data_IF_916252762930
#
_entry.id   IF_916252762930
#
_cell.length_a   1.000
_cell.length_b   1.000
_cell.length_c   1.000
_cell.angle_alpha   90.00
_cell.angle_beta   90.00
_cell.angle_gamma   90.00
#
_symmetry.space_group_name_H-M   'P 1'
#
loop_
_entity.id
_entity.type
_entity.pdbx_description
1 polymer ?
#
# COMPACT_ATOMS: atom_id res chain seq x y z
N UNK A 1 -3.23 24.38 17.02
CA UNK A 1 -2.93 22.94 16.94
C UNK A 1 -2.80 22.60 15.64
N UNK A 2 -3.25 23.00 14.55
CA UNK A 2 -2.97 21.95 13.44
C UNK A 2 -1.61 22.70 12.77
N UNK A 3 -1.20 23.41 12.86
CA UNK A 3 0.08 24.34 12.38
C UNK A 3 1.46 23.18 12.69
N UNK A 4 1.66 22.82 14.21
CA UNK A 4 3.04 22.16 14.74
C UNK A 4 2.72 21.18 13.74
N UNK A 5 2.20 20.42 13.52
CA UNK A 5 2.25 19.32 13.18
C UNK A 5 2.87 19.15 11.61
N UNK A 6 2.39 20.49 10.71
CA UNK A 6 2.98 20.58 9.54
C UNK A 6 4.47 20.96 9.29
N UNK A 7 4.58 21.62 10.46
CA UNK A 7 6.14 21.65 10.66
C UNK A 7 7.36 20.36 11.32
N UNK A 8 6.60 19.74 11.56
CA UNK A 8 7.11 18.69 11.91
C UNK A 8 7.30 17.63 10.33
N UNK A 9 6.04 17.57 9.76
CA UNK A 9 6.12 16.72 8.51
C UNK A 9 6.81 17.03 7.23
N UNK A 10 6.95 18.52 7.62
CA UNK A 10 8.33 19.05 6.64
C UNK A 10 9.75 18.79 6.49
N UNK A 11 9.94 18.48 8.17
CA UNK A 11 10.89 18.43 8.67
C UNK A 11 11.35 17.13 8.29
N UNK A 12 10.19 16.16 8.59
CA UNK A 12 10.60 14.17 8.06
C UNK A 12 10.86 14.39 6.61
N UNK A 13 10.49 15.14 5.87
CA UNK A 13 10.58 15.00 4.45
C UNK A 13 11.87 15.93 3.87
N UNK A 14 12.68 16.78 5.02
CA UNK A 14 14.18 17.08 4.66
C UNK A 14 15.12 16.25 4.96
N UNK A 15 14.88 15.60 5.94
CA UNK A 15 15.70 14.50 6.49
C UNK A 15 16.00 13.60 5.56
N UNK A 16 14.34 13.03 5.46
CA UNK A 16 14.92 11.89 4.43
C UNK A 16 15.41 12.21 2.83
N UNK A 17 15.12 13.27 2.03
CA UNK A 17 16.00 13.88 1.26
C UNK A 17 17.49 13.75 1.17
N UNK A 18 17.78 14.34 2.49
CA UNK A 18 19.78 13.73 2.33
C UNK A 18 20.24 12.69 3.13
N UNK A 19 19.95 11.73 3.18
CA UNK A 19 20.63 10.45 3.36
C UNK A 19 21.04 9.69 2.13
N UNK A 20 20.49 10.51 1.08
CA UNK A 20 21.51 9.52 0.24
C UNK A 20 22.70 9.81 0.23
N UNK A 21 23.76 9.69 0.83
CA UNK A 21 25.25 9.01 0.76
C UNK A 21 25.24 8.18 1.45
N UNK A 22 25.50 6.99 -0.03
CA UNK A 22 26.28 5.79 0.40
C UNK A 22 27.55 6.15 1.41
N UNK A 23 27.57 4.79 2.11
CA UNK A 23 28.67 4.09 2.39
C UNK A 23 29.19 3.25 2.07
N UNK A 24 29.86 2.55 1.01
CA UNK A 24 30.78 1.35 1.00
C UNK A 24 31.49 1.44 1.71
N UNK A 25 31.30 0.14 2.96
CA UNK A 25 32.71 -0.39 3.41
C UNK A 25 32.29 -1.46 4.40
N UNK A 26 32.64 -2.73 4.61
CA UNK A 26 32.67 -3.58 5.40
C UNK A 26 32.40 -3.50 6.84
N UNK A 27 31.77 -4.88 7.10
CA UNK A 27 31.94 -5.80 7.95
C UNK A 27 30.70 -5.39 9.59
N UNK A 28 29.63 -5.58 9.25
CA UNK A 28 28.77 -5.82 10.00
C UNK A 28 27.51 -6.57 9.61
N UNK A 29 27.05 -8.00 10.01
CA UNK A 29 26.13 -8.35 9.63
C UNK A 29 24.93 -7.79 9.92
N UNK A 30 24.43 -6.60 9.61
CA UNK A 30 23.36 -6.09 9.70
C UNK A 30 22.87 -6.68 8.32
N UNK A 31 21.27 -6.77 8.84
CA UNK A 31 20.70 -7.39 7.53
C UNK A 31 20.28 -6.06 7.23
N UNK A 32 20.81 -5.97 6.02
CA UNK A 32 20.57 -4.79 4.77
C UNK A 32 19.08 -5.66 4.31
N UNK A 33 17.97 -5.29 5.32
CA UNK A 33 16.88 -4.78 4.61
C UNK A 33 16.97 -4.08 3.38
N UNK A 34 17.49 -4.46 1.84
CA UNK A 34 16.74 -4.09 0.86
C UNK A 34 15.23 -3.52 0.83
N UNK A 35 15.65 -2.18 0.89
CA UNK A 35 14.13 -1.35 1.09
C UNK A 35 13.59 -1.89 -0.01
N UNK A 36 12.88 -2.84 0.46
CA UNK A 36 12.21 -3.85 -0.57
C UNK A 36 10.67 -2.94 -0.90
N UNK A 37 10.90 -2.03 -1.24
CA UNK A 37 10.17 -1.22 -1.91
C UNK A 37 8.60 -0.74 -1.19
N UNK A 38 9.13 -0.08 -0.24
CA UNK A 38 7.68 0.07 1.27
C UNK A 38 6.53 -0.69 0.81
N UNK A 39 6.43 -1.70 0.71
CA UNK A 39 5.16 -2.57 0.94
C UNK A 39 3.74 -1.42 0.76
N UNK A 40 3.42 -1.62 -0.15
CA UNK A 40 2.49 -0.30 -0.69
C UNK A 40 1.42 -0.82 -0.02
N UNK A 41 1.18 -0.43 1.18
CA UNK A 41 0.26 -1.54 2.24
C UNK A 41 -1.53 -0.36 2.22
N UNK A 42 -2.51 -1.07 1.41
CA UNK A 42 -3.61 -0.47 1.71
C UNK A 42 -4.02 -0.90 2.39
N UNK A 43 -5.57 -0.52 2.93
CA UNK A 43 -6.92 -0.95 3.94
C UNK A 43 -7.96 -0.84 2.65
N UNK A 44 -8.86 -2.18 2.82
CA UNK A 44 -9.90 -2.15 2.27
C UNK A 44 -10.89 -1.03 3.17
N UNK A 45 -11.56 -0.32 2.72
CA UNK A 45 -12.40 0.74 3.07
C UNK A 45 -13.54 0.96 2.65
N UNK A 46 -14.38 0.02 2.49
CA UNK A 46 -15.49 -0.71 1.26
C UNK A 46 -15.29 -1.66 -0.06
N UNK A 47 -16.73 -1.84 0.52
CA UNK A 47 -17.04 -3.48 -0.33
C UNK A 47 -17.89 -3.14 -1.47
N UNK A 48 -17.84 -3.42 -2.57
CA UNK A 48 -18.89 -3.47 -3.74
C UNK A 48 -20.19 -4.64 -3.12
N UNK A 49 -20.87 -4.73 -3.98
CA UNK A 49 -21.91 -6.02 -3.51
C UNK A 49 -21.13 -6.95 -4.24
N UNK A 50 -21.68 -8.31 -3.57
CA UNK A 50 -21.06 -9.08 -4.07
C UNK A 50 -19.31 -9.51 -3.66
N UNK A 51 -18.62 -8.64 -3.31
CA UNK A 51 -17.34 -8.44 -3.28
C UNK A 51 -17.06 -8.12 -4.73
N UNK A 52 -17.46 -8.16 -5.42
CA UNK A 52 -17.24 -7.65 -6.94
C UNK A 52 -15.82 -6.40 -7.22
N UNK A 53 -15.92 -5.54 -6.29
CA UNK A 53 -14.87 -4.40 -5.82
C UNK A 53 -14.51 -3.69 -4.81
N UNK A 54 -14.13 -3.72 -4.63
CA UNK A 54 -12.86 -3.11 -3.36
C UNK A 54 -12.72 -1.58 -3.73
N UNK A 55 -13.18 -0.38 -2.46
CA UNK A 55 -12.27 0.66 -2.46
C UNK A 55 -11.39 0.70 -1.50
N UNK A 56 -9.81 0.80 -1.94
CA UNK A 56 -8.74 1.44 -1.23
C UNK A 56 -7.93 2.43 -0.79
N UNK A 57 -7.82 2.41 0.77
CA UNK A 57 -7.06 3.82 0.99
C UNK A 57 -5.88 4.15 0.17
N UNK A 58 -5.75 4.21 -0.90
CA UNK A 58 -4.69 3.92 -1.55
C UNK A 58 -4.97 4.70 -3.02
N UNK A 59 -5.02 5.97 -3.18
CA UNK A 59 -4.87 6.65 -4.53
C UNK A 59 -3.32 7.16 -4.88
N UNK A 60 -4.09 7.68 -6.06
CA UNK A 60 -2.61 8.52 -7.08
C UNK A 60 -1.63 9.65 -5.77
N UNK A 61 -1.40 10.06 -4.73
CA UNK A 61 -1.14 10.70 -4.31
C UNK A 61 0.12 9.55 -3.13
N UNK A 62 -0.31 8.46 -3.07
CA UNK A 62 0.31 7.02 -2.62
C UNK A 62 0.91 6.12 -3.88
N UNK A 63 1.02 6.64 -4.78
CA UNK A 63 1.75 6.12 -6.13
C UNK A 63 0.32 4.74 -6.71
N UNK A 64 -0.33 5.00 -6.72
CA UNK A 64 -1.61 3.85 -7.11
C UNK A 64 -1.69 4.31 -8.16
N UNK A 65 -1.71 3.36 -9.27
CA UNK A 65 -1.88 2.78 -10.87
C UNK A 65 -2.61 2.27 -11.56
N UNK A 66 -3.09 2.68 -12.13
CA UNK A 66 -4.60 1.84 -13.14
C UNK A 66 -3.53 0.49 -13.23
N UNK A 67 -4.58 -0.45 -13.65
CA UNK A 67 -3.73 -2.12 -14.02
C UNK A 67 -3.23 -2.83 -12.89
N UNK A 68 -2.99 -2.16 -11.32
CA UNK A 68 -1.47 -2.70 -10.58
C UNK A 68 -2.72 -3.61 -9.68
N UNK A 69 -2.03 -4.64 -9.50
CA UNK A 69 -2.22 -5.78 -9.12
C UNK A 69 -1.90 -5.71 -7.36
N UNK A 70 -3.28 -6.36 -6.23
CA UNK A 70 -3.39 -6.01 -5.09
C UNK A 70 -3.46 -7.46 -4.46
N UNK A 71 -3.34 -7.94 -3.82
CA UNK A 71 -3.38 -8.97 -2.79
C UNK A 71 -3.94 -8.50 -1.91
N UNK A 72 -5.16 -9.34 -1.53
CA UNK A 72 -5.92 -8.66 -0.08
C UNK A 72 -5.72 -10.32 0.79
N UNK A 73 -5.57 -9.87 2.05
CA UNK A 73 -5.03 -10.32 3.08
C UNK A 73 -5.52 -10.08 4.26
N UNK A 74 -6.27 -11.04 4.89
CA UNK A 74 -6.67 -11.03 6.20
C UNK A 74 -5.45 -11.73 7.15
N UNK A 75 -5.09 -11.19 7.92
CA UNK A 75 -3.39 -11.41 8.47
C UNK A 75 -2.86 -12.23 7.65
N UNK A 76 -2.50 -13.26 7.82
CA UNK A 76 -1.77 -14.16 7.09
C UNK A 76 -2.10 -14.62 5.95
N UNK A 77 -3.45 -15.29 5.82
CA UNK A 77 -4.01 -15.22 5.10
C UNK A 77 -4.72 -14.85 3.76
N UNK A 78 -4.56 -15.59 2.55
CA UNK A 78 -4.59 -14.35 1.33
C UNK A 78 -6.06 -14.79 1.08
N UNK A 79 -6.95 -14.14 0.69
CA UNK A 79 -8.41 -14.11 0.31
C UNK A 79 -8.36 -13.56 -0.90
N UNK A 80 -7.83 -12.53 -1.55
CA UNK A 80 -8.17 -12.37 -2.71
C UNK A 80 -7.16 -11.40 -3.77
N UNK A 81 -7.27 -11.25 -5.10
CA UNK A 81 -6.58 -10.55 -5.86
C UNK A 81 -7.54 -9.43 -6.43
N UNK A 82 -6.81 -8.29 -6.60
CA UNK A 82 -7.37 -7.03 -6.78
C UNK A 82 -6.54 -6.43 -8.15
N UNK A 83 -7.43 -6.18 -9.30
CA UNK A 83 -6.53 -5.09 -10.11
C UNK A 83 -7.90 -3.90 -10.00
N UNK A 84 -6.63 -3.10 -9.76
CA UNK A 84 -7.08 -1.36 -9.60
C UNK A 84 -7.75 -0.97 -11.45
N UNK A 85 -9.10 -0.49 -10.97
CA UNK A 85 -9.52 -0.17 -12.42
C UNK A 85 -9.86 1.40 -12.29
N UNK A 86 -9.90 1.97 -11.01
CA UNK A 86 -10.11 3.70 -10.55
C UNK A 86 -9.12 4.21 -9.81
N UNK A 87 -8.44 5.10 -10.33
CA UNK A 87 -7.82 5.78 -9.31
C UNK A 87 -8.10 7.47 -8.83
N UNK A 88 -8.11 7.13 -7.67
CA UNK A 88 -8.49 9.24 -7.69
C UNK A 88 -7.49 9.38 -6.32
N UNK A 89 -7.31 10.65 -6.25
CA UNK A 89 -5.99 11.43 -5.26
C UNK A 89 -5.88 10.73 -4.42
N UNK A 90 -7.03 10.47 -3.18
CA UNK A 90 -6.61 9.73 -1.94
C UNK A 90 -7.48 8.18 -1.95
N UNK A 91 -8.09 7.60 -2.79
CA UNK A 91 -8.51 6.48 -2.33
C UNK A 91 -8.39 6.12 -4.23
N UNK A 92 -8.64 4.19 -4.61
CA UNK A 92 -8.34 3.59 -5.67
C UNK A 92 -9.75 2.59 -5.53
N UNK A 93 -10.66 2.57 -7.09
CA UNK A 93 -11.44 1.12 -7.07
C UNK A 93 -10.65 0.03 -7.35
N UNK A 94 -10.81 -1.33 -6.91
CA UNK A 94 -10.28 -2.06 -7.82
C UNK A 94 -10.78 -3.20 -7.94
N UNK A 95 -11.05 -3.97 -9.03
CA UNK A 95 -12.00 -5.11 -9.01
C UNK A 95 -11.71 -6.42 -8.82
N UNK A 96 -12.69 -6.89 -7.99
CA UNK A 96 -11.95 -8.33 -7.44
C UNK A 96 -11.93 -9.39 -8.52
N UNK A 97 -10.93 -10.17 -8.57
CA UNK A 97 -10.53 -11.51 -9.70
C UNK A 97 -11.63 -12.48 -9.13
N UNK A 98 -12.63 -13.15 -9.25
CA UNK A 98 -13.98 -13.82 -9.06
C UNK A 98 -13.06 -15.44 -8.88
N UNK A 99 -11.91 -15.88 -9.59
CA UNK A 99 -11.00 -17.12 -9.49
C UNK A 99 -10.23 -16.73 -8.23
N UNK A 100 -9.87 -15.68 -7.78
CA UNK A 100 -8.98 -15.39 -7.04
C UNK A 100 -9.45 -15.46 -5.13
N UNK A 101 -10.75 -15.46 -5.47
CA UNK A 101 -11.85 -15.25 -4.21
C UNK A 101 -11.64 -16.59 -3.23
N UNK A 102 -10.59 -16.79 -2.30
CA UNK A 102 -10.46 -18.24 -1.29
C UNK A 102 -11.87 -17.46 0.23
N UNK A 103 -12.45 -16.41 0.21
CA UNK A 103 -13.14 -16.39 1.65
C UNK A 103 -13.72 -15.31 1.22
N UNK A 104 -14.85 -14.69 2.98
CA UNK A 104 -15.24 -13.44 2.56
C UNK A 104 -14.40 -12.37 2.79
N UNK A 105 -14.81 -11.22 2.09
CA UNK A 105 -14.02 -10.13 1.91
C UNK A 105 -14.87 -9.20 3.44
N UNK A 106 -13.84 -8.30 4.07
CA UNK A 106 -14.68 -7.64 5.41
C UNK A 106 -13.24 -6.22 4.87
N UNK A 107 -14.25 -5.05 5.66
CA UNK A 107 -13.87 -3.97 5.56
C UNK A 107 -12.96 -3.73 6.80
N UNK A 108 -11.42 -3.21 6.66
CA UNK A 108 -10.46 -3.42 7.26
C UNK A 108 -9.12 -4.35 7.03
N UNK A 109 -9.41 -5.45 5.74
CA UNK A 109 -8.64 -6.48 5.46
C UNK A 109 -7.64 -5.72 4.89
N UNK A 110 -6.19 -6.24 4.98
CA UNK A 110 -5.03 -5.49 4.26
C UNK A 110 -4.84 -5.87 2.74
N UNK A 111 -4.60 -5.53 2.03
CA UNK A 111 -4.26 -5.05 0.96
C UNK A 111 -2.48 -4.55 0.28
N UNK A 112 -1.82 -5.63 -0.12
CA UNK A 112 -0.38 -5.39 -0.50
C UNK A 112 -0.34 -5.69 -1.86
N UNK A 113 0.21 -4.87 -2.00
CA UNK A 113 0.84 -4.37 -3.83
C UNK A 113 1.83 -5.71 -4.06
N UNK A 114 1.41 -6.37 -5.06
CA UNK A 114 2.10 -7.48 -5.77
C UNK A 114 2.93 -7.21 -7.06
N UNK A 115 4.00 -7.68 -6.89
CA UNK A 115 5.07 -7.04 -7.62
C UNK A 115 4.70 -7.25 -9.31
#
# INVERSE_FOLDING_TARGET
AYRATIAELERQLATAKNGAALPTAAGASTAVFSSRRSSASAAVVSLGPESAFVVLNYGSARGARLGQRFALRNGADLLATVLISDVRTQFSVAQVEPDSVRGVLHKGDSAILTP
#
